data_IF_699294851634
#
_entry.id   IF_699294851634
#
_cell.length_a   1.000
_cell.length_b   1.000
_cell.length_c   1.000
_cell.angle_alpha   90.00
_cell.angle_beta   90.00
_cell.angle_gamma   90.00
#
_symmetry.space_group_name_H-M   'P 1'
#
loop_
_entity.id
_entity.type
_entity.pdbx_description
1 polymer ?
#
# COMPACT_ATOMS: atom_id res chain seq x y z
N UNK A 1 22.20 68.73 -0.85
CA UNK A 1 21.56 67.48 -1.48
C UNK A 1 21.27 65.99 -0.44
N UNK A 2 21.50 65.81 0.90
CA UNK A 2 21.17 65.18 1.76
C UNK A 2 19.77 65.32 2.26
N UNK A 3 19.19 66.71 1.96
CA UNK A 3 17.75 66.78 2.91
C UNK A 3 16.34 66.28 1.56
N UNK A 4 16.81 66.60 -0.13
CA UNK A 4 16.57 65.90 -0.88
C UNK A 4 16.00 63.89 -0.88
N UNK A 5 17.31 63.38 -0.27
CA UNK A 5 17.03 61.63 -0.27
C UNK A 5 16.67 61.46 0.64
N UNK A 6 16.42 61.88 2.02
CA UNK A 6 15.90 61.60 3.42
C UNK A 6 14.21 62.17 2.60
N UNK A 7 13.77 63.13 1.66
CA UNK A 7 12.39 63.00 1.60
C UNK A 7 11.55 62.25 0.79
N UNK A 8 12.44 61.53 -0.06
CA UNK A 8 12.19 60.60 -0.82
C UNK A 8 12.22 59.23 -0.57
N UNK A 9 12.96 59.12 0.47
CA UNK A 9 13.20 57.97 1.20
C UNK A 9 11.80 57.65 2.09
N UNK A 10 11.39 58.86 3.01
CA UNK A 10 10.55 58.59 3.26
C UNK A 10 8.42 58.87 2.68
N UNK A 11 8.69 59.09 1.46
CA UNK A 11 7.66 59.11 0.25
C UNK A 11 7.47 57.86 -0.09
N UNK A 12 8.90 57.13 -0.14
CA UNK A 12 8.95 55.71 -0.65
C UNK A 12 8.28 54.42 0.63
N UNK A 13 8.37 54.86 1.96
CA UNK A 13 8.18 54.15 2.71
C UNK A 13 6.80 54.36 3.39
N UNK A 14 6.51 55.74 2.97
CA UNK A 14 4.55 55.67 3.52
C UNK A 14 3.92 55.22 2.05
N UNK A 15 4.09 55.04 0.74
CA UNK A 15 3.46 54.46 -0.07
C UNK A 15 3.75 52.60 0.16
N UNK A 16 4.70 52.57 0.94
CA UNK A 16 4.81 50.80 0.94
C UNK A 16 3.99 50.71 1.95
N UNK A 17 3.82 51.16 3.28
CA UNK A 17 3.11 51.00 3.94
C UNK A 17 1.23 51.24 3.87
N UNK A 18 1.04 52.06 2.88
CA UNK A 18 -0.36 52.56 2.27
C UNK A 18 -0.97 51.31 1.51
N UNK A 19 0.05 50.53 0.60
CA UNK A 19 0.14 49.52 0.15
C UNK A 19 -0.47 48.22 0.48
N UNK A 20 0.61 47.94 1.47
CA UNK A 20 0.24 47.10 2.49
C UNK A 20 -1.22 46.89 3.49
N UNK A 21 -1.17 48.10 3.54
CA UNK A 21 -3.43 48.48 4.35
C UNK A 21 -4.13 47.93 3.22
N UNK A 22 -3.89 48.72 2.58
CA UNK A 22 -4.76 48.32 1.21
C UNK A 22 -4.83 46.61 1.18
N UNK A 23 -3.75 46.28 0.89
CA UNK A 23 -4.07 44.69 0.32
C UNK A 23 -4.41 43.52 1.80
N UNK A 24 -4.27 44.35 2.80
CA UNK A 24 -4.60 43.96 4.01
C UNK A 24 -6.33 44.35 4.29
N UNK A 25 -6.92 45.35 3.71
CA UNK A 25 -8.27 45.62 3.68
C UNK A 25 -8.74 44.68 2.53
N UNK A 26 -8.19 44.60 1.64
CA UNK A 26 -8.97 43.21 0.20
C UNK A 26 -8.97 42.40 0.75
N UNK A 27 -7.78 41.93 1.55
CA UNK A 27 -7.37 40.04 1.68
C UNK A 27 -8.99 40.28 3.14
N UNK A 28 -9.51 40.94 3.71
CA UNK A 28 -10.43 41.01 4.75
C UNK A 28 -11.55 41.24 4.06
N UNK A 29 -11.77 41.76 3.43
CA UNK A 29 -13.34 41.61 2.25
C UNK A 29 -13.32 40.09 1.02
N UNK A 30 -12.48 39.75 1.20
CA UNK A 30 -12.90 38.65 0.48
C UNK A 30 -12.99 37.58 1.24
N UNK A 31 -12.69 37.65 2.62
CA UNK A 31 -13.28 36.79 3.51
C UNK A 31 -14.48 36.93 4.28
N UNK A 32 -14.75 37.99 3.98
CA UNK A 32 -16.13 37.98 4.43
C UNK A 32 -17.20 37.66 3.64
N UNK A 33 -17.00 37.56 1.79
CA UNK A 33 -17.81 37.42 0.83
C UNK A 33 -17.73 35.87 0.69
N UNK A 34 -16.86 35.36 0.99
CA UNK A 34 -16.92 33.85 1.06
C UNK A 34 -17.65 32.66 2.10
N UNK A 35 -18.08 33.34 3.06
CA UNK A 35 -18.92 33.01 4.51
C UNK A 35 -20.34 32.93 4.21
N UNK A 36 -20.85 33.77 3.13
CA UNK A 36 -22.48 34.11 3.15
C UNK A 36 -22.48 33.06 1.78
N UNK A 37 -22.81 32.38 1.58
CA UNK A 37 -23.38 31.49 0.18
C UNK A 37 -24.01 30.54 0.74
N UNK A 38 -25.76 30.82 0.21
CA UNK A 38 -26.41 29.73 0.69
C UNK A 38 -26.62 28.37 0.15
N UNK A 39 -26.64 27.57 0.89
CA UNK A 39 -26.76 26.16 0.60
C UNK A 39 -27.93 25.89 0.05
N UNK A 40 -27.67 25.11 -1.15
CA UNK A 40 -28.80 24.54 -1.91
C UNK A 40 -29.16 23.34 -1.15
N UNK A 41 -30.37 22.87 -0.61
CA UNK A 41 -31.03 21.36 0.07
C UNK A 41 -30.55 20.40 -1.30
N UNK A 42 -29.95 19.12 -0.77
CA UNK A 42 -30.15 18.02 -1.57
C UNK A 42 -31.09 17.53 -1.17
N UNK A 43 -31.68 17.31 -2.78
CA UNK A 43 -32.58 16.39 -2.71
C UNK A 43 -32.62 14.97 -2.70
N UNK A 44 -32.86 14.15 -1.74
CA UNK A 44 -32.91 12.65 -1.55
C UNK A 44 -33.29 12.23 -2.60
N UNK A 45 -32.54 11.37 -3.31
CA UNK A 45 -32.93 9.95 -4.13
C UNK A 45 -33.00 8.77 -3.96
N UNK A 46 -34.02 8.25 -3.49
CA UNK A 46 -34.14 6.99 -3.02
C UNK A 46 -34.45 6.03 -4.08
N UNK A 47 -33.48 5.15 -4.24
CA UNK A 47 -33.31 4.25 -5.21
C UNK A 47 -34.41 2.59 -5.04
N UNK A 48 -34.70 2.68 -6.23
CA UNK A 48 -35.91 1.23 -6.09
C UNK A 48 -35.05 0.23 -5.67
N UNK A 49 -35.65 -1.02 -4.92
CA UNK A 49 -35.49 -2.21 -4.17
C UNK A 49 -35.91 -2.94 -5.44
N UNK A 50 -34.89 -3.73 -6.00
CA UNK A 50 -35.48 -4.71 -6.93
C UNK A 50 -35.52 -6.03 -6.02
N UNK A 51 -37.07 -6.72 -6.22
CA UNK A 51 -37.50 -7.81 -6.17
C UNK A 51 -37.46 -8.81 -6.78
N UNK A 52 -36.71 -9.87 -6.40
CA UNK A 52 -36.23 -11.51 -7.15
C UNK A 52 -37.36 -12.35 -7.64
N UNK A 53 -37.31 -12.63 -8.66
CA UNK A 53 -38.19 -13.71 -9.35
C UNK A 53 -38.16 -15.06 -8.05
N UNK A 54 -39.13 -15.86 -7.63
CA UNK A 54 -39.49 -16.86 -7.24
C UNK A 54 -39.12 -17.93 -8.44
N UNK A 55 -38.96 -19.39 -8.91
CA UNK A 55 -38.95 -20.13 -9.52
C UNK A 55 -39.74 -21.18 -9.37
N UNK A 56 -41.10 -22.07 -10.13
CA UNK A 56 -41.96 -22.95 -9.41
C UNK A 56 -41.16 -24.13 -9.27
N UNK A 57 -41.99 -24.92 -7.87
CA UNK A 57 -42.10 -26.39 -7.47
C UNK A 57 -42.52 -27.17 -8.66
N UNK A 58 -41.76 -28.18 -9.03
CA UNK A 58 -41.91 -28.77 -9.75
C UNK A 58 -42.62 -30.31 -9.50
N UNK A 59 -43.77 -31.22 -9.52
CA UNK A 59 -44.49 -32.18 -8.34
C UNK A 59 -43.23 -33.24 -8.72
N UNK A 60 -43.22 -33.66 -7.98
CA UNK A 60 -42.62 -35.10 -7.43
C UNK A 60 -43.32 -36.30 -8.07
N UNK A 61 -43.35 -37.21 -9.12
CA UNK A 61 -43.80 -38.88 -9.24
C UNK A 61 -43.12 -39.82 -9.73
N UNK A 62 -42.27 -40.55 -8.92
CA UNK A 62 -41.76 -42.20 -9.98
C UNK A 62 -41.64 -42.92 -8.91
N UNK A 63 -42.02 -43.87 -8.92
CA UNK A 63 -41.96 -45.44 -8.16
C UNK A 63 -40.35 -46.03 -8.61
N UNK A 64 -39.99 -46.46 -6.94
CA UNK A 64 -38.66 -47.33 -7.34
C UNK A 64 -38.71 -48.77 -8.27
N UNK A 65 -38.66 -48.80 -9.32
CA UNK A 65 -38.40 -50.46 -9.62
C UNK A 65 -36.53 -50.52 -8.97
N UNK A 66 -36.52 -51.63 -8.29
CA UNK A 66 -35.34 -51.99 -8.26
C UNK A 66 -34.37 -52.77 -8.76
N UNK A 67 -33.76 -52.40 -9.24
CA UNK A 67 -32.34 -52.94 -10.15
C UNK A 67 -31.12 -53.05 -9.30
N UNK A 68 -30.59 -54.80 -9.02
CA UNK A 68 -29.73 -54.83 -8.38
C UNK A 68 -28.55 -54.55 -9.57
N UNK A 69 -27.69 -53.25 -9.32
CA UNK A 69 -26.50 -53.12 -9.85
C UNK A 69 -25.84 -53.42 -8.66
N UNK A 70 -24.23 -54.08 -9.33
CA UNK A 70 -22.88 -53.68 -8.21
C UNK A 70 -22.76 -52.49 -7.56
N UNK A 71 -22.45 -53.38 -6.07
CA UNK A 71 -22.42 -52.20 -5.35
C UNK A 71 -20.76 -51.75 -5.60
N UNK A 72 -20.23 -50.73 -6.32
CA UNK A 72 -18.62 -49.86 -6.07
C UNK A 72 -18.61 -49.40 -4.69
N UNK A 73 -18.15 -49.86 -3.90
CA UNK A 73 -17.07 -49.32 -3.11
C UNK A 73 -16.97 -47.99 -2.95
N UNK A 74 -17.62 -46.99 -2.35
CA UNK A 74 -16.98 -45.67 -2.60
C UNK A 74 -15.90 -45.10 -2.14
N UNK A 75 -14.97 -45.05 -3.07
CA UNK A 75 -13.55 -44.68 -2.90
C UNK A 75 -13.56 -43.36 -2.44
N UNK A 76 -13.14 -43.30 -0.41
CA UNK A 76 -13.42 -41.60 0.47
C UNK A 76 -12.58 -41.05 -0.82
N UNK A 77 -12.74 -40.32 -2.02
CA UNK A 77 -11.98 -39.04 -2.05
C UNK A 77 -11.55 -38.17 -0.94
N UNK A 78 -10.88 -38.04 -0.38
CA UNK A 78 -10.45 -37.26 0.56
C UNK A 78 -10.67 -35.63 0.06
N UNK A 79 -11.87 -35.11 0.58
CA UNK A 79 -12.29 -33.71 0.07
C UNK A 79 -10.94 -32.94 0.44
N UNK A 80 -10.63 -31.78 -0.04
CA UNK A 80 -9.49 -31.16 0.73
C UNK A 80 -9.68 -30.32 1.43
N UNK A 81 -9.01 -30.66 2.26
CA UNK A 81 -9.34 -29.86 3.89
C UNK A 81 -9.32 -28.22 3.47
N UNK A 82 -10.17 -27.63 3.47
CA UNK A 82 -10.45 -26.10 3.29
C UNK A 82 -9.38 -25.64 4.43
N UNK A 83 -7.92 -25.21 4.47
CA UNK A 83 -6.84 -24.69 5.22
C UNK A 83 -7.93 -23.12 5.93
N UNK A 84 -7.32 -23.70 7.15
CA UNK A 84 -8.11 -22.40 7.96
C UNK A 84 -7.49 -21.36 7.60
N UNK A 85 -8.26 -20.03 7.57
CA UNK A 85 -7.97 -18.75 7.19
C UNK A 85 -6.79 -19.09 8.41
N UNK A 86 -5.68 -18.36 8.55
CA UNK A 86 -4.97 -18.12 10.20
C UNK A 86 -5.66 -16.71 10.61
N UNK A 87 -5.50 -17.42 12.31
CA UNK A 87 -6.07 -16.48 12.76
C UNK A 87 -5.17 -15.15 13.26
N UNK A 88 -5.72 -13.63 13.20
CA UNK A 88 -4.96 -12.69 13.16
C UNK A 88 -4.02 -11.79 14.41
N UNK A 89 -4.69 -12.91 15.25
CA UNK A 89 -3.55 -12.75 16.86
C UNK A 89 -2.04 -13.56 16.88
N UNK A 90 -2.45 -14.44 15.41
CA UNK A 90 -0.97 -15.16 15.43
C UNK A 90 -0.30 -15.04 14.08
N UNK A 91 -0.64 -13.78 13.77
CA UNK A 91 0.63 -12.78 12.91
C UNK A 91 2.12 -13.39 12.47
N UNK A 92 2.56 -13.45 14.58
CA UNK A 92 3.90 -13.67 14.20
C UNK A 92 4.13 -14.61 13.58
N UNK A 93 2.79 -15.81 13.64
CA UNK A 93 3.85 -17.12 13.08
C UNK A 93 3.18 -17.20 11.56
N UNK A 94 2.85 -16.24 10.81
CA UNK A 94 2.38 -16.49 9.37
C UNK A 94 3.47 -16.39 8.71
N UNK A 95 3.57 -17.13 7.09
CA UNK A 95 5.01 -17.13 6.69
C UNK A 95 5.44 -16.13 6.42
N UNK A 96 6.83 -16.00 5.95
CA UNK A 96 7.33 -14.99 5.75
C UNK A 96 6.87 -14.22 4.31
N UNK A 97 6.63 -15.03 2.98
CA UNK A 97 6.22 -14.70 1.75
C UNK A 97 4.79 -15.59 1.88
N UNK A 98 4.09 -14.45 1.18
CA UNK A 98 2.73 -15.11 0.56
C UNK A 98 2.55 -16.61 -0.23
N UNK A 99 2.18 -17.54 0.34
CA UNK A 99 2.38 -19.04 -0.12
C UNK A 99 0.87 -19.45 -0.86
N UNK A 100 -0.18 -18.66 -0.98
CA UNK A 100 -1.10 -18.45 -2.25
C UNK A 100 -1.70 -17.10 -2.32
N UNK A 101 -2.57 -17.63 -3.14
CA UNK A 101 -3.48 -15.78 -3.42
C UNK A 101 -4.61 -16.33 -4.00
N UNK A 102 -5.52 -14.95 -3.35
CA UNK A 102 -6.77 -15.22 -3.45
C UNK A 102 -7.69 -15.45 -4.63
N UNK A 103 -8.54 -16.24 -5.17
CA UNK A 103 -9.40 -15.74 -6.03
C UNK A 103 -9.49 -14.66 -6.66
N UNK A 104 -9.73 -13.63 -5.34
CA UNK A 104 -10.55 -12.09 -5.49
C UNK A 104 -9.11 -11.44 -6.00
N UNK A 105 -8.03 -11.38 -5.53
CA UNK A 105 -7.14 -11.13 -5.88
C UNK A 105 -6.21 -11.44 -7.46
N UNK A 106 -6.82 -12.35 -8.15
CA UNK A 106 -6.51 -13.04 -9.40
C UNK A 106 -7.68 -12.32 -10.26
N UNK A 107 -8.67 -12.30 -9.85
CA UNK A 107 -9.55 -11.37 -10.57
C UNK A 107 -9.62 -9.44 -10.84
N UNK A 108 -9.29 -9.15 -9.41
CA UNK A 108 -8.28 -7.73 -9.33
C UNK A 108 -6.98 -7.71 -10.76
N UNK A 109 -6.00 -8.46 -10.75
CA UNK A 109 -5.22 -8.37 -11.44
C UNK A 109 -5.90 -8.37 -13.12
N UNK A 110 -6.48 -9.58 -13.29
CA UNK A 110 -7.16 -10.08 -14.54
C UNK A 110 -7.78 -8.46 -14.89
N UNK A 111 -8.59 -7.97 -14.23
CA UNK A 111 -9.29 -6.59 -14.16
C UNK A 111 -8.51 -5.18 -14.95
N UNK A 112 -7.50 -5.26 -13.88
CA UNK A 112 -6.30 -4.00 -14.30
C UNK A 112 -5.61 -4.21 -15.52
N UNK A 113 -4.99 -5.47 -16.20
CA UNK A 113 -4.85 -6.00 -17.48
C UNK A 113 -5.90 -5.32 -18.60
N UNK A 114 -7.22 -6.05 -18.09
CA UNK A 114 -8.36 -5.06 -19.26
C UNK A 114 -8.46 -3.84 -19.20
N UNK A 115 -8.53 -3.44 -18.47
CA UNK A 115 -8.38 -1.73 -17.86
C UNK A 115 -7.13 -0.95 -18.29
N UNK A 116 -6.27 -1.19 -18.98
CA UNK A 116 -4.98 -0.88 -19.16
C UNK A 116 -3.79 -0.51 -17.97
N UNK A 117 -3.71 -1.13 -16.98
CA UNK A 117 -2.88 -1.03 -16.01
C UNK A 117 -1.77 -2.15 -17.07
N UNK A 118 -0.60 -1.27 -16.60
CA UNK A 118 0.91 -1.71 -17.00
C UNK A 118 1.07 -2.89 -16.13
N UNK A 119 1.29 -3.75 -17.01
CA UNK A 119 1.97 -5.60 -16.07
C UNK A 119 3.55 -5.22 -15.66
N UNK A 120 4.31 -4.46 -15.94
CA UNK A 120 5.34 -4.23 -15.80
C UNK A 120 5.74 -3.31 -14.47
N UNK A 121 4.53 -2.71 -13.94
CA UNK A 121 5.00 -1.96 -12.97
C UNK A 121 4.19 -2.00 -11.78
N UNK A 122 5.15 -1.97 -10.19
CA UNK A 122 4.98 -1.47 -9.29
C UNK A 122 4.85 -0.53 -8.26
N UNK A 123 3.92 0.16 -7.20
CA UNK A 123 3.62 1.42 -6.58
C UNK A 123 4.65 0.85 -4.83
N UNK A 124 4.97 1.73 -4.39
CA UNK A 124 5.72 1.68 -3.18
C UNK A 124 4.65 2.75 -2.44
N UNK A 125 3.65 2.09 -1.71
CA UNK A 125 3.02 2.91 -0.58
C UNK A 125 3.63 2.76 1.08
N UNK A 126 3.79 3.94 1.51
CA UNK A 126 4.56 4.19 3.42
C UNK A 126 5.47 5.28 3.23
N UNK A 127 6.00 4.99 4.43
CA UNK A 127 6.59 6.44 5.34
C UNK A 127 8.22 5.90 4.99
N UNK A 128 8.78 6.77 5.69
CA UNK A 128 10.62 6.79 5.84
C UNK A 128 11.07 5.32 5.15
N UNK A 129 10.68 4.23 5.65
CA UNK A 129 10.96 3.11 5.24
C UNK A 129 10.77 2.63 4.13
N UNK A 130 10.00 3.56 2.68
CA UNK A 130 9.54 2.78 1.90
C UNK A 130 10.08 3.81 0.54
N UNK A 131 10.78 4.93 1.12
CA UNK A 131 11.32 6.00 0.00
C UNK A 131 12.33 5.74 -0.36
N UNK A 132 12.77 6.23 -1.88
CA UNK A 132 14.35 6.04 -2.53
C UNK A 132 15.64 6.92 -0.94
N UNK A 133 16.47 6.21 -1.20
CA UNK A 133 17.12 4.87 -1.96
C UNK A 133 16.71 4.07 -1.45
N UNK A 134 16.16 3.42 0.16
CA UNK A 134 16.17 2.79 0.97
C UNK A 134 15.62 1.52 0.56
N UNK A 135 14.25 1.43 -0.29
CA UNK A 135 13.76 0.56 -0.22
C UNK A 135 13.62 0.07 -1.84
N UNK A 136 13.82 -0.77 -2.15
CA UNK A 136 14.25 -1.83 -3.54
C UNK A 136 14.88 -0.92 -3.95
N UNK A 137 15.53 0.16 -4.28
CA UNK A 137 16.13 0.77 -5.28
C UNK A 137 17.36 0.47 -6.11
N UNK A 138 18.26 0.22 -5.14
CA UNK A 138 19.24 -0.81 -5.88
C UNK A 138 19.07 -1.40 -6.94
N UNK A 139 18.00 -1.86 -7.69
CA UNK A 139 17.74 -3.14 -8.53
C UNK A 139 17.61 -2.70 -9.87
N UNK A 140 17.50 -1.34 -10.01
CA UNK A 140 17.82 -0.29 -11.11
C UNK A 140 18.84 -0.24 -11.46
N UNK A 141 19.77 -0.10 -10.74
CA UNK A 141 21.06 0.16 -10.82
C UNK A 141 22.53 -1.10 -11.28
N UNK A 142 21.63 -1.97 -11.91
CA UNK A 142 22.62 -3.32 -12.28
C UNK A 142 23.23 -3.82 -11.57
N UNK A 143 24.75 -4.22 -11.84
CA UNK A 143 25.61 -4.84 -11.37
C UNK A 143 26.42 -3.84 -9.90
N UNK A 144 26.08 -2.48 -10.31
CA UNK A 144 26.84 -1.56 -9.46
C UNK A 144 25.66 -1.08 -8.07
N UNK A 145 24.19 -1.83 -8.31
CA UNK A 145 23.15 -1.71 -7.52
C UNK A 145 23.33 -2.66 -6.57
N UNK A 146 23.40 -4.20 -6.94
CA UNK A 146 22.94 -5.08 -6.04
C UNK A 146 23.71 -6.12 -6.89
N UNK A 147 24.10 -7.36 -5.67
CA UNK A 147 24.40 -8.89 -5.83
C UNK A 147 23.64 -10.01 -5.93
N UNK A 148 22.98 -10.55 -6.68
CA UNK A 148 22.04 -11.47 -6.33
C UNK A 148 22.50 -12.81 -5.55
N UNK A 149 23.56 -12.85 -5.69
CA UNK A 149 24.27 -14.63 -4.98
C UNK A 149 23.21 -15.57 -5.32
N UNK A 150 23.13 -16.13 -4.51
CA UNK A 150 22.08 -17.40 -5.00
C UNK A 150 20.39 -17.43 -5.41
N UNK A 151 20.05 -16.37 -4.79
CA UNK A 151 18.88 -15.44 -5.74
C UNK A 151 18.84 -15.52 -7.02
N UNK A 152 19.76 -16.41 -8.28
CA UNK A 152 19.18 -16.23 -9.10
C UNK A 152 17.94 -16.03 -9.90
N UNK A 153 17.33 -16.49 -9.73
CA UNK A 153 16.01 -17.26 -10.26
C UNK A 153 14.72 -16.15 -9.76
N UNK A 154 15.51 -14.78 -9.09
CA UNK A 154 14.71 -13.40 -8.77
C UNK A 154 14.85 -12.44 -10.22
N UNK A 155 16.43 -13.08 -10.80
CA UNK A 155 16.75 -12.00 -11.96
C UNK A 155 15.15 -11.62 -12.69
N UNK A 156 14.25 -12.51 -13.27
CA UNK A 156 13.15 -12.50 -14.22
C UNK A 156 12.33 -11.36 -13.73
N UNK A 157 12.01 -11.33 -12.03
CA UNK A 157 11.14 -10.59 -11.83
C UNK A 157 12.29 -8.88 -11.32
N UNK A 158 13.23 -8.87 -10.90
CA UNK A 158 13.73 -7.35 -11.51
C UNK A 158 13.48 -6.91 -12.67
N UNK A 159 14.07 -8.02 -14.01
CA UNK A 159 13.93 -7.45 -15.26
C UNK A 159 12.29 -7.17 -16.19
N UNK A 160 11.51 -7.47 -15.32
CA UNK A 160 10.07 -7.55 -15.04
C UNK A 160 9.45 -6.31 -14.68
N UNK A 161 9.80 -5.97 -13.46
CA UNK A 161 9.54 -4.52 -12.81
C UNK A 161 10.66 -3.49 -13.13
N UNK A 162 11.40 -3.62 -14.13
CA UNK A 162 12.66 -2.37 -14.27
C UNK A 162 11.83 -1.08 -14.30
N UNK A 163 12.51 0.10 -13.64
CA UNK A 163 11.95 1.45 -13.22
C UNK A 163 10.98 1.29 -12.84
N UNK A 164 10.51 0.49 -11.40
CA UNK A 164 9.73 0.81 -10.81
C UNK A 164 10.77 0.45 -9.15
N UNK A 165 11.69 0.36 -9.72
CA UNK A 165 12.50 0.10 -8.58
C UNK A 165 13.01 1.15 -7.34
N UNK A 166 13.39 2.02 -8.32
CA UNK A 166 14.07 3.41 -7.75
C UNK A 166 13.66 4.70 -7.93
N UNK A 167 11.92 4.47 -8.62
CA UNK A 167 11.41 5.24 -8.79
C UNK A 167 10.63 6.24 -7.14
N UNK A 168 10.62 6.90 -7.29
CA UNK A 168 10.31 8.10 -6.18
C UNK A 168 8.33 7.93 -6.17
N UNK A 169 8.19 7.19 -5.72
CA UNK A 169 6.47 7.38 -5.26
C UNK A 169 5.84 8.66 -4.67
N UNK A 170 4.62 9.16 -5.47
CA UNK A 170 4.01 9.90 -4.70
C UNK A 170 2.83 9.79 -3.55
N UNK A 171 3.10 8.18 -3.60
CA UNK A 171 2.75 7.72 -2.35
C UNK A 171 3.81 7.33 -1.01
N UNK A 172 4.76 8.00 -1.35
CA UNK A 172 5.83 7.65 0.21
C UNK A 172 6.31 8.90 0.50
N UNK A 173 6.35 9.76 1.44
CA UNK A 173 7.23 10.58 2.65
C UNK A 173 7.56 10.52 4.15
N UNK A 174 8.73 10.74 4.27
CA UNK A 174 9.11 10.67 5.71
C UNK A 174 7.95 10.66 6.59
N UNK A 175 7.74 10.28 7.42
CA UNK A 175 7.27 10.03 8.98
C UNK A 175 5.55 10.30 8.28
N UNK A 176 5.43 9.64 7.00
CA UNK A 176 3.70 9.90 6.73
C UNK A 176 2.87 8.45 7.60
N UNK A 177 1.83 8.84 7.46
CA UNK A 177 0.72 7.91 8.55
C UNK A 177 0.19 7.53 7.09
N UNK A 178 -1.22 6.28 7.71
CA UNK A 178 -1.95 5.95 6.95
C UNK A 178 -2.95 7.17 6.40
N UNK A 179 -3.40 8.02 7.46
CA UNK A 179 -4.45 9.48 7.31
C UNK A 179 -3.86 10.17 6.21
N UNK A 180 -2.30 10.19 6.31
CA UNK A 180 -1.73 11.07 5.22
C UNK A 180 -1.41 10.87 3.68
N UNK A 181 -1.59 8.98 3.45
CA UNK A 181 -1.60 9.04 2.47
C UNK A 181 -3.04 8.52 1.92
N UNK A 182 -4.02 8.52 2.89
CA UNK A 182 -5.69 8.23 2.40
C UNK A 182 -6.03 8.98 2.46
N UNK A 183 -6.01 10.78 2.78
CA UNK A 183 -6.39 11.79 2.69
C UNK A 183 -6.34 12.35 1.23
N UNK A 184 -6.43 14.05 1.37
CA UNK A 184 -5.91 14.68 0.42
C UNK A 184 -4.46 14.69 0.95
N UNK A 185 -3.66 14.65 -1.18
CA UNK A 185 -2.13 15.34 -0.71
C UNK A 185 -2.15 16.42 -0.46
N UNK A 186 -0.69 16.59 0.27
CA UNK A 186 0.46 18.16 0.14
C UNK A 186 0.61 18.23 -0.76
N UNK A 187 1.11 17.82 -1.52
CA UNK A 187 1.87 18.44 -3.06
C UNK A 187 1.52 19.81 -3.25
N UNK A 188 2.68 20.55 -3.55
CA UNK A 188 2.24 21.67 -4.31
C UNK A 188 2.02 21.80 -5.42
N UNK A 189 2.44 20.84 -6.42
CA UNK A 189 2.54 20.50 -7.81
C UNK A 189 1.15 19.97 -8.01
N UNK A 190 0.92 20.78 -9.82
CA UNK A 190 -0.71 20.32 -10.19
C UNK A 190 -0.55 19.10 -10.91
N UNK A 191 0.56 18.06 -10.40
CA UNK A 191 0.71 16.78 -11.01
C UNK A 191 -0.68 15.68 -10.51
N UNK A 192 -0.84 16.13 -9.03
CA UNK A 192 -1.53 15.64 -8.43
C UNK A 192 -2.87 16.56 -8.23
N UNK A 193 -4.66 15.87 -8.74
CA UNK A 193 -5.57 16.51 -8.86
C UNK A 193 -6.13 17.08 -7.78
N UNK A 194 -6.37 18.21 -7.94
CA UNK A 194 -6.99 18.82 -6.25
C UNK A 194 -8.52 17.78 -5.73
N UNK A 195 -7.95 17.20 -4.69
CA UNK A 195 -8.66 16.59 -3.85
C UNK A 195 -9.11 14.89 -3.67
N UNK A 196 -7.72 14.79 -4.90
CA UNK A 196 -6.78 13.46 -4.67
C UNK A 196 -5.46 12.96 -3.64
N UNK A 197 -6.23 11.81 -3.36
CA UNK A 197 -5.24 10.96 -2.57
C UNK A 197 -3.54 10.55 -3.26
N UNK A 198 -2.48 10.94 -2.02
CA UNK A 198 -1.30 10.71 -2.24
C UNK A 198 -1.42 9.41 -2.86
N UNK A 199 -1.89 8.65 -2.79
CA UNK A 199 -1.85 6.84 -3.14
C UNK A 199 -2.96 6.85 -4.80
N UNK A 200 -3.95 7.65 -4.52
CA UNK A 200 -4.85 7.66 -6.01
C UNK A 200 -4.09 8.32 -7.14
N UNK A 201 -2.72 9.32 -6.44
CA UNK A 201 -2.23 10.35 -7.49
C UNK A 201 -1.45 9.02 -8.66
N UNK A 202 -0.82 8.27 -7.59
CA UNK A 202 -0.10 7.61 -7.73
C UNK A 202 -0.33 6.21 -8.50
N UNK A 203 -1.25 5.80 -8.40
CA UNK A 203 -2.02 4.51 -8.71
C UNK A 203 -2.37 5.71 -10.40
N UNK A 204 -2.97 6.82 -10.46
CA UNK A 204 -3.50 7.44 -11.64
C UNK A 204 -2.06 7.33 -12.26
N UNK A 205 -1.40 8.13 -12.56
CA UNK A 205 -0.02 8.37 -13.13
C UNK A 205 0.88 7.22 -13.66
N UNK A 206 1.15 6.17 -12.45
CA UNK A 206 2.14 5.25 -12.36
C UNK A 206 1.23 3.51 -13.44
N UNK A 207 -0.12 3.73 -12.89
CA UNK A 207 -0.78 2.57 -13.19
C UNK A 207 -0.15 1.06 -12.83
N UNK A 208 -0.02 1.27 -11.96
CA UNK A 208 0.95 -0.64 -11.10
C UNK A 208 -0.06 -1.52 -11.63
N UNK A 209 0.34 -2.86 -11.35
CA UNK A 209 -0.56 -4.04 -11.27
C UNK A 209 -0.57 -4.79 -9.64
N UNK A 210 0.41 -4.19 -9.26
CA UNK A 210 0.96 -4.37 -7.66
C UNK A 210 1.39 -3.29 -7.15
N UNK A 211 1.04 -2.89 -5.71
CA UNK A 211 1.56 -2.56 -4.67
C UNK A 211 1.97 -3.16 -3.12
N UNK A 212 3.05 -2.50 -2.67
CA UNK A 212 3.29 -2.59 -1.22
C UNK A 212 2.72 -1.37 -0.68
N UNK A 213 1.99 -1.79 0.72
CA UNK A 213 1.31 -1.12 1.64
C UNK A 213 2.19 -1.43 2.81
N UNK A 214 3.27 -0.35 2.99
CA UNK A 214 3.99 -0.59 4.53
C UNK A 214 4.35 1.16 5.16
N UNK A 215 2.85 0.41 5.86
CA UNK A 215 2.94 1.40 7.24
C UNK A 215 2.68 1.01 8.52
N UNK A 216 2.34 2.43 9.22
CA UNK A 216 2.38 1.53 10.70
C UNK A 216 3.24 2.12 11.93
N UNK A 217 4.45 2.47 11.16
CA UNK A 217 5.29 2.72 12.01
C UNK A 217 5.16 4.37 12.77
N UNK A 218 4.87 5.28 12.14
CA UNK A 218 4.32 6.30 12.39
C UNK A 218 2.80 6.29 13.00
N UNK A 219 1.90 5.80 13.00
CA UNK A 219 0.70 5.22 13.13
C UNK A 219 0.60 4.78 14.53
N UNK A 220 1.16 4.46 15.10
CA UNK A 220 1.68 3.62 16.41
C UNK A 220 1.77 5.32 17.42
N UNK A 221 1.96 5.88 17.17
CA UNK A 221 1.75 7.28 17.85
C UNK A 221 0.12 7.79 17.62
N UNK A 222 0.06 7.60 16.98
CA UNK A 222 -2.09 7.66 16.78
C UNK A 222 -2.97 6.72 17.33
N UNK A 223 -4.19 7.04 17.30
CA UNK A 223 -4.99 5.76 18.08
C UNK A 223 -4.91 4.84 16.90
N UNK A 224 -4.75 3.14 17.54
CA UNK A 224 -5.30 2.08 16.55
C UNK A 224 -6.59 1.79 15.53
N UNK A 225 -7.56 2.30 15.96
CA UNK A 225 -8.35 2.80 15.40
C UNK A 225 -8.68 3.27 14.16
N UNK A 226 -7.82 4.55 13.97
CA UNK A 226 -7.65 5.84 13.15
C UNK A 226 -6.92 4.95 12.34
N UNK A 227 -5.50 4.24 12.56
CA UNK A 227 -4.76 2.98 11.73
C UNK A 227 -5.47 2.01 11.04
N UNK A 228 -6.43 1.47 11.64
CA UNK A 228 -7.37 0.37 10.95
C UNK A 228 -8.07 0.75 9.87
N UNK A 229 -9.07 2.37 10.46
CA UNK A 229 -9.95 2.76 9.42
C UNK A 229 -8.96 3.14 7.85
N UNK A 230 -7.92 3.85 8.09
CA UNK A 230 -7.46 4.53 7.41
C UNK A 230 -6.68 3.53 6.07
N UNK A 231 -5.91 2.36 6.93
CA UNK A 231 -5.01 1.47 6.20
C UNK A 231 -6.80 0.43 5.23
N UNK A 232 -7.40 -0.09 5.68
CA UNK A 232 -8.40 -0.13 5.14
C UNK A 232 -8.95 0.51 3.98
N UNK A 233 -8.52 1.82 3.92
CA UNK A 233 -9.50 3.06 3.18
C UNK A 233 -8.51 2.59 1.76
N UNK A 234 -7.23 2.35 2.22
CA UNK A 234 -6.13 2.68 1.71
C UNK A 234 -5.91 0.77 0.57
N UNK A 235 -6.49 0.28 1.03
CA UNK A 235 -6.88 -1.28 0.60
C UNK A 235 -7.54 -1.43 -0.36
N UNK A 236 -8.69 -0.54 0.05
CA UNK A 236 -9.98 -0.27 -0.80
C UNK A 236 -9.78 0.36 -2.04
N UNK A 237 -8.95 1.51 -1.83
CA UNK A 237 -8.62 2.34 -2.97
C UNK A 237 -7.62 1.96 -4.08
N UNK A 238 -6.92 0.74 -3.59
CA UNK A 238 -6.01 0.16 -4.52
C UNK A 238 -6.72 -0.64 -5.08
N UNK A 239 -7.43 -1.57 -4.80
CA UNK A 239 -8.81 -3.09 -5.07
C UNK A 239 -9.48 -1.66 -6.50
N UNK A 240 -10.13 -0.73 -5.90
CA UNK A 240 -10.82 0.45 -6.71
C UNK A 240 -10.33 0.60 -7.88
N UNK A 241 -9.22 0.19 -8.13
CA UNK A 241 -8.21 0.65 -9.24
C UNK A 241 -7.53 -0.25 -9.76
N UNK A 242 -7.87 -1.59 -9.56
CA UNK A 242 -7.41 -2.60 -9.93
C UNK A 242 -5.85 -2.97 -9.09
N UNK A 243 -5.41 -2.46 -8.44
CA UNK A 243 -3.58 -2.80 -7.44
C UNK A 243 -4.07 -3.97 -6.92
N UNK A 244 -3.21 -4.62 -6.99
CA UNK A 244 -3.16 -5.92 -6.26
C UNK A 244 -2.11 -5.16 -4.84
N UNK A 245 -2.45 -4.78 -3.40
CA UNK A 245 -1.91 -4.76 -2.61
C UNK A 245 -1.05 -5.71 -1.94
N UNK A 246 -0.04 -5.61 -1.49
CA UNK A 246 0.62 -6.35 -0.79
C UNK A 246 0.90 -5.48 0.70
N UNK A 247 0.03 -6.48 1.57
CA UNK A 247 0.29 -5.71 2.80
C UNK A 247 1.74 -6.20 3.77
N UNK A 248 2.38 -5.11 4.23
CA UNK A 248 3.71 -5.44 5.10
C UNK A 248 3.38 -5.52 6.54
N UNK A 249 3.59 -6.32 7.08
CA UNK A 249 4.25 -5.92 8.75
C UNK A 249 5.19 -5.61 9.09
N UNK A 250 5.23 -4.61 9.78
CA UNK A 250 6.42 -3.73 10.33
C UNK A 250 6.96 -4.49 11.20
N UNK A 251 8.50 -3.71 10.89
CA UNK A 251 9.81 -4.43 11.35
C UNK A 251 9.75 -4.02 13.03
N UNK A 252 9.52 -3.36 13.18
CA UNK A 252 9.42 -2.57 14.52
C UNK A 252 8.49 -2.65 15.17
N UNK A 253 8.50 -2.52 16.15
CA UNK A 253 7.20 -3.19 18.01
C UNK A 253 7.11 -2.03 18.95
N UNK A 254 7.17 -0.64 17.67
CA UNK A 254 7.47 0.48 18.88
C UNK A 254 5.80 1.03 19.84
N UNK A 255 5.02 0.54 19.85
CA UNK A 255 3.62 0.13 20.22
C UNK A 255 4.28 -0.82 21.55
N UNK A 256 4.81 -2.38 21.64
CA UNK A 256 5.74 -2.82 22.40
C UNK A 256 4.26 -4.11 22.49
N UNK A 257 3.19 -3.41 21.67
CA UNK A 257 2.33 -4.92 22.09
C UNK A 257 1.76 -5.85 20.85
N UNK A 258 1.95 -5.34 19.82
CA UNK A 258 2.12 -5.49 18.42
C UNK A 258 0.61 -5.28 17.64
N UNK A 259 -0.06 -4.84 18.23
CA UNK A 259 -1.22 -4.30 18.34
C UNK A 259 -1.36 -3.51 16.47
N UNK A 260 -0.41 -3.00 15.73
CA UNK A 260 -0.67 -2.18 14.82
C UNK A 260 -0.14 -3.70 13.45
N UNK A 261 0.59 -4.67 14.08
CA UNK A 261 0.70 -5.63 13.09
C UNK A 261 -0.20 -6.56 12.69
N UNK A 262 -1.25 -7.14 14.24
CA UNK A 262 -2.30 -7.71 14.36
C UNK A 262 -3.51 -6.88 13.64
N UNK A 263 -4.03 -5.67 13.48
CA UNK A 263 -4.68 -4.85 12.81
C UNK A 263 -4.24 -4.98 11.19
N UNK A 264 -2.85 -4.98 10.50
CA UNK A 264 -2.78 -5.23 9.01
C UNK A 264 -3.13 -7.20 8.93
N UNK A 265 -2.84 -7.68 9.83
CA UNK A 265 -3.36 -8.89 9.96
C UNK A 265 -4.79 -9.19 9.42
N UNK A 266 -5.62 -8.67 10.51
CA UNK A 266 -7.14 -8.62 10.07
C UNK A 266 -7.43 -8.13 9.06
N UNK A 267 -7.05 -7.29 8.95
CA UNK A 267 -7.19 -6.18 6.94
C UNK A 267 -6.99 -7.16 6.42
N UNK A 268 -5.56 -7.79 6.13
CA UNK A 268 -5.39 -8.84 4.94
C UNK A 268 -6.64 -10.43 5.03
N UNK A 269 -6.82 -10.49 6.22
CA UNK A 269 -7.66 -11.52 6.48
C UNK A 269 -9.19 -10.90 5.34
N UNK A 270 -9.75 -9.54 5.89
CA UNK A 270 -10.63 -9.27 5.48
C UNK A 270 -11.27 -8.71 4.12
N UNK A 271 -9.94 -8.67 3.38
CA UNK A 271 -9.12 -8.52 1.99
C UNK A 271 -8.97 -9.58 1.47
N UNK A 272 -8.89 -10.43 1.72
CA UNK A 272 -8.01 -11.39 1.42
C UNK A 272 -7.01 -11.00 0.18
N UNK A 273 -6.05 -10.30 0.60
CA UNK A 273 -4.90 -9.51 0.05
C UNK A 273 -3.76 -10.44 0.70
N UNK A 274 -2.48 -10.17 0.19
CA UNK A 274 -1.63 -11.25 -0.04
C UNK A 274 -0.68 -10.38 1.34
N UNK A 275 0.29 -11.32 2.12
CA UNK A 275 0.92 -10.40 3.02
C UNK A 275 2.56 -10.21 2.81
N UNK A 276 3.26 -9.79 3.07
CA UNK A 276 4.94 -9.89 3.85
C UNK A 276 4.92 -10.10 5.01
N UNK A 277 5.30 -10.68 5.69
CA UNK A 277 6.13 -11.06 7.03
C UNK A 277 7.10 -10.70 7.19
N UNK A 278 7.67 -9.12 6.89
CA UNK A 278 8.65 -8.43 6.92
C UNK A 278 9.20 -8.56 8.26
N UNK A 279 8.88 -8.72 10.22
CA UNK A 279 8.83 -8.55 10.96
C UNK A 279 9.55 -10.26 11.24
N UNK A 280 8.88 -11.12 10.84
CA UNK A 280 9.44 -12.55 11.01
C UNK A 280 10.54 -12.57 10.12
N UNK A 281 10.97 -11.90 8.98
CA UNK A 281 12.32 -12.27 8.29
C UNK A 281 13.15 -11.45 8.94
N UNK A 282 12.87 -10.63 9.80
CA UNK A 282 13.85 -9.60 10.23
C UNK A 282 14.34 -10.11 12.06
N UNK A 283 13.55 -11.02 12.81
CA UNK A 283 13.69 -11.40 14.05
C UNK A 283 15.05 -12.10 14.48
N UNK A 284 15.46 -13.09 13.49
CA UNK A 284 17.23 -13.91 13.64
C UNK A 284 18.17 -12.64 13.22
N UNK A 285 18.14 -11.40 13.29
CA UNK A 285 18.79 -10.27 13.13
C UNK A 285 19.34 -9.78 14.39
N UNK A 286 20.76 -9.51 14.39
CA UNK A 286 21.03 -8.46 15.37
C UNK A 286 20.03 -7.46 15.76
N UNK A 287 19.84 -6.63 16.91
CA UNK A 287 18.91 -5.74 17.11
C UNK A 287 17.15 -6.08 16.26
N UNK A 288 16.95 -6.81 16.02
CA UNK A 288 15.57 -8.00 15.33
C UNK A 288 15.92 -6.79 13.91
N UNK A 289 17.02 -6.65 13.32
CA UNK A 289 17.29 -5.99 11.82
C UNK A 289 17.03 -4.23 12.22
N UNK A 290 16.93 -3.70 13.35
CA UNK A 290 17.06 -2.18 13.56
C UNK A 290 18.15 -1.93 13.74
N UNK A 291 18.49 -0.49 13.51
CA UNK A 291 19.13 0.34 14.15
C UNK A 291 19.03 0.23 16.15
N UNK A 292 19.47 0.61 16.78
CA UNK A 292 20.03 1.02 17.71
C UNK A 292 18.67 2.15 18.39
N UNK A 293 17.64 1.77 19.37
CA UNK A 293 16.74 3.12 19.79
C UNK A 293 16.30 3.47 18.11
N UNK A 294 15.90 3.35 17.29
CA UNK A 294 15.01 3.67 16.19
C UNK A 294 14.45 2.50 15.65
N UNK A 295 13.60 2.75 14.95
CA UNK A 295 12.38 2.39 13.17
C UNK A 295 12.81 1.85 12.49
N UNK A 296 14.30 2.69 11.95
CA UNK A 296 14.52 1.89 10.85
C UNK A 296 15.12 0.83 11.01
N UNK A 297 15.47 0.21 9.80
CA UNK A 297 16.55 -1.12 9.69
C UNK A 297 17.99 -1.05 9.82
N UNK A 298 18.77 -1.65 10.17
CA UNK A 298 20.57 -1.31 10.24
C UNK A 298 20.73 -1.27 8.74
N UNK A 299 21.79 -1.01 8.20
CA UNK A 299 22.80 -1.09 7.05
C UNK A 299 23.79 -1.43 6.64
N UNK A 300 24.14 -1.78 5.63
CA UNK A 300 26.19 -1.58 5.67
C UNK A 300 25.99 -0.14 4.97
N UNK A 301 27.45 -0.36 5.25
CA UNK A 301 27.99 1.08 4.27
C UNK A 301 28.37 0.36 3.13
N UNK A 302 28.53 -0.33 2.51
CA UNK A 302 29.37 -0.76 1.40
C UNK A 302 27.71 -1.33 0.11
N UNK A 303 26.42 -1.65 0.51
CA UNK A 303 25.14 -1.87 -0.05
C UNK A 303 24.10 -2.43 0.65
N UNK A 304 22.85 -1.93 0.35
CA UNK A 304 21.76 -2.19 0.57
C UNK A 304 21.19 -3.65 -0.16
N UNK A 305 22.31 -3.96 -1.01
CA UNK A 305 21.06 -5.16 -1.54
C UNK A 305 22.45 -6.24 -1.89
N UNK A 306 23.32 -6.57 -1.05
CA UNK A 306 24.38 -7.56 -1.67
C UNK A 306 23.67 -8.95 -0.52
N UNK A 307 23.35 -9.75 -1.40
CA UNK A 307 23.16 -10.80 -1.32
C UNK A 307 23.78 -12.10 -1.02
N UNK A 308 25.02 -11.90 -1.22
CA UNK A 308 26.21 -13.20 -1.78
C UNK A 308 26.89 -13.73 -0.40
N UNK A 309 26.47 -12.88 0.91
CA UNK A 309 27.16 -12.85 1.96
C UNK A 309 26.85 -12.74 3.26
N UNK A 310 27.01 -11.96 4.13
CA UNK A 310 26.90 -12.20 5.57
C UNK A 310 26.18 -10.68 5.70
N UNK A 311 26.06 -10.11 5.01
CA UNK A 311 25.33 -8.67 5.39
C UNK A 311 23.31 -9.43 5.19
N UNK A 312 23.23 -10.58 5.05
CA UNK A 312 22.02 -11.43 5.31
C UNK A 312 21.96 -11.83 6.56
N UNK A 313 22.74 -11.57 7.45
CA UNK A 313 22.68 -12.27 8.90
C UNK A 313 23.09 -11.02 9.36
N UNK A 314 23.19 -10.00 9.27
CA UNK A 314 23.54 -8.81 9.88
C UNK A 314 22.67 -7.68 9.88
N UNK A 315 22.66 -7.35 8.80
CA UNK A 315 21.98 -5.78 8.15
C UNK A 315 20.24 -6.09 7.66
N UNK A 316 19.26 -5.27 8.12
CA UNK A 316 18.14 -5.60 8.08
C UNK A 316 17.65 -4.40 6.74
N UNK A 317 18.03 -3.81 6.21
CA UNK A 317 17.92 -3.47 4.75
C UNK A 317 18.50 -4.07 3.63
N UNK A 318 19.52 -4.68 4.09
CA UNK A 318 19.40 -6.42 3.30
C UNK A 318 18.62 -7.11 2.98
N UNK A 319 18.21 -7.34 4.38
CA UNK A 319 16.66 -8.63 4.22
C UNK A 319 15.43 -8.15 3.43
N UNK A 320 15.45 -6.89 4.41
CA UNK A 320 14.37 -6.41 3.14
C UNK A 320 14.16 -5.76 2.27
N UNK A 321 15.10 -5.86 1.30
CA UNK A 321 15.05 -5.78 0.00
C UNK A 321 15.22 -7.19 -0.62
N UNK A 322 15.49 -7.84 0.18
CA UNK A 322 15.61 -9.61 -0.48
C UNK A 322 14.40 -10.07 -0.28
N UNK A 323 13.64 -10.21 1.11
CA UNK A 323 12.74 -10.49 0.97
C UNK A 323 10.99 -10.00 0.55
N UNK A 324 11.38 -8.52 0.63
CA UNK A 324 10.49 -7.58 -0.85
C UNK A 324 10.92 -8.03 -1.83
N UNK A 325 11.42 -8.20 -2.86
CA UNK A 325 11.66 -8.99 -3.69
C UNK A 325 10.99 -9.61 -4.15
N UNK A 326 11.20 -11.28 -3.12
CA UNK A 326 10.66 -12.40 -2.89
C UNK A 326 9.43 -12.33 -2.87
N UNK A 327 9.27 -11.10 -2.13
CA UNK A 327 7.37 -11.04 -1.94
C UNK A 327 6.41 -10.56 -3.20
N UNK A 328 7.59 -9.49 -4.16
CA UNK A 328 6.67 -9.33 -4.84
C UNK A 328 6.73 -10.42 -6.52
N UNK A 329 7.86 -11.28 -6.07
CA UNK A 329 8.04 -12.54 -7.30
C UNK A 329 6.82 -13.56 -7.27
N UNK A 330 6.75 -13.87 -5.73
CA UNK A 330 5.86 -14.42 -5.64
C UNK A 330 4.85 -14.26 -5.49
N UNK A 331 3.91 -13.23 -5.39
CA UNK A 331 3.11 -12.13 -5.86
C UNK A 331 2.65 -12.70 -7.12
N UNK A 332 3.75 -11.78 -8.31
CA UNK A 332 3.43 -11.91 -9.78
C UNK A 332 3.31 -13.07 -10.06
N UNK A 333 3.97 -14.50 -9.38
CA UNK A 333 4.05 -15.50 -10.28
C UNK A 333 2.83 -16.42 -9.82
N UNK A 334 2.43 -16.06 -8.54
CA UNK A 334 0.68 -16.25 -8.47
C UNK A 334 -0.32 -16.02 -8.87
N UNK A 335 -0.33 -14.66 -9.17
CA UNK A 335 -1.01 -14.16 -10.33
C UNK A 335 -1.14 -14.47 -11.92
N UNK A 336 0.07 -14.96 -12.56
CA UNK A 336 0.22 -15.54 -13.89
C UNK A 336 -0.19 -16.65 -13.80
N UNK A 337 0.21 -17.80 -12.76
CA UNK A 337 -0.19 -19.02 -13.04
C UNK A 337 -1.84 -19.23 -12.60
N UNK A 338 -2.61 -18.47 -12.37
CA UNK A 338 -3.89 -19.05 -12.16
C UNK A 338 -4.59 -19.62 -13.43
N UNK A 339 -5.35 -20.08 -13.60
CA UNK A 339 -6.11 -20.86 -14.71
C UNK A 339 -6.85 -20.45 -15.18
#
# INVERSE_FOLDING_TARGET
>A
MAAKKKNRDYRLFLSMVLAVVIALLLFTFTLIFSRNRPQDPIATQTLPIMTTPSLPAAPTDITPTQTNLPVNEPTSTAQPTATAVPLASEWREWPILPESISPLMIAVYRAALEQGSDPNKFSKVGDSNSMMPSFLSCFDFGESGYTIGPYTDLQKTIDHFRWSFSRESRATANGITAMGLDTYHWYEDEICWPYESATSCEYRLWKPVIAFIALGTNDAFSKPEDFDKHLRSLVQKSLDRFVVPILVFKADDIEGDGSFNQIIAQIAIDFQVPVWNLWRAMQPLPGHGLRENDVHPSFSNDSLCDFSGNDLKTYGWTVRNLTGLQALDKVWRLLNQAP
#
